data_IF_859312398021
#
_entry.id   IF_859312398021
#
_cell.length_a   1.000
_cell.length_b   1.000
_cell.length_c   1.000
_cell.angle_alpha   90.00
_cell.angle_beta   90.00
_cell.angle_gamma   90.00
#
_symmetry.space_group_name_H-M   'P 1'
#
loop_
_entity.id
_entity.type
_entity.pdbx_description
1 polymer ?
#
# COMPACT_ATOMS: atom_id res chain seq x y z
N UNK A 1 -12.90 -13.97 -20.41
CA UNK A 1 -12.27 -14.32 -20.70
C UNK A 1 -11.09 -13.11 -19.65
N UNK A 2 -9.78 -12.68 -20.70
CA UNK A 2 -8.77 -12.67 -20.49
C UNK A 2 -8.54 -10.81 -20.01
N UNK A 3 -10.17 -9.94 -20.01
CA UNK A 3 -10.45 -8.86 -19.61
C UNK A 3 -10.59 -8.89 -18.29
N UNK A 4 -11.39 -10.65 -17.68
CA UNK A 4 -11.61 -10.46 -16.20
C UNK A 4 -10.18 -10.41 -15.24
N UNK A 5 -9.71 -11.17 -15.72
CA UNK A 5 -7.83 -11.28 -15.03
C UNK A 5 -7.63 -10.22 -15.02
N UNK A 6 -7.42 -9.03 -16.20
CA UNK A 6 -6.98 -7.51 -15.62
C UNK A 6 -7.67 -7.00 -14.60
N UNK A 7 -8.76 -6.86 -13.97
CA UNK A 7 -9.44 -6.18 -13.05
C UNK A 7 -9.61 -7.08 -11.74
N UNK A 8 -8.37 -8.08 -11.58
CA UNK A 8 -8.51 -8.37 -10.31
C UNK A 8 -7.18 -7.95 -9.53
N UNK A 9 -7.21 -8.16 -7.96
CA UNK A 9 -6.46 -7.62 -7.30
C UNK A 9 -6.48 -9.40 -6.31
N UNK A 10 -5.10 -9.42 -5.68
CA UNK A 10 -5.20 -10.92 -4.91
C UNK A 10 -4.56 -9.62 -3.37
N UNK A 11 -4.54 -10.01 -2.57
CA UNK A 11 -4.21 -9.00 -1.35
C UNK A 11 -3.87 -10.71 -0.44
N UNK A 12 -2.87 -10.50 0.26
CA UNK A 12 -2.31 -11.49 0.97
C UNK A 12 -1.52 -10.70 2.30
N UNK A 13 -1.66 -11.15 3.47
CA UNK A 13 -0.60 -10.70 4.51
C UNK A 13 0.06 -11.67 4.94
N UNK A 14 0.72 -11.43 6.43
CA UNK A 14 1.33 -12.21 7.29
C UNK A 14 1.91 -10.98 7.83
N UNK A 15 2.17 -11.53 9.28
CA UNK A 15 2.85 -10.84 10.61
C UNK A 15 3.97 -11.24 10.65
N UNK A 16 5.18 -10.49 11.07
CA UNK A 16 6.70 -10.74 11.18
C UNK A 16 7.54 -9.92 12.10
N UNK A 17 7.64 -10.57 13.41
CA UNK A 17 8.60 -9.33 14.01
C UNK A 17 7.88 -8.07 14.32
N UNK A 18 6.53 -8.29 14.83
CA UNK A 18 5.35 -6.82 14.60
C UNK A 18 5.32 -6.25 13.54
N UNK A 19 5.66 -6.55 12.40
CA UNK A 19 5.33 -6.36 11.34
C UNK A 19 4.47 -6.64 10.35
N UNK A 20 3.03 -5.63 9.97
CA UNK A 20 2.28 -6.72 9.02
C UNK A 20 2.90 -6.31 7.78
N UNK A 21 2.92 -7.48 6.88
CA UNK A 21 3.61 -7.74 5.75
C UNK A 21 2.15 -7.70 4.60
N UNK A 22 1.67 -6.94 3.88
CA UNK A 22 0.67 -6.63 2.95
C UNK A 22 1.49 -6.92 1.48
N UNK A 23 0.96 -8.13 0.63
CA UNK A 23 1.34 -7.92 -0.53
C UNK A 23 0.24 -8.05 -1.13
N UNK A 24 0.24 -6.93 -2.70
CA UNK A 24 -0.86 -6.96 -3.17
C UNK A 24 -0.74 -7.57 -4.72
N UNK A 25 -1.37 -8.15 -5.55
CA UNK A 25 -0.87 -8.64 -7.08
C UNK A 25 -2.19 -8.83 -8.06
N UNK A 26 -1.47 -7.83 -8.90
CA UNK A 26 -2.52 -7.64 -10.41
C UNK A 26 -3.03 -6.09 -10.49
N UNK A 27 -4.31 -6.15 -10.58
CA UNK A 27 -4.60 -4.37 -10.51
C UNK A 27 -4.95 -3.83 -9.53
N UNK A 28 -4.56 -2.59 -9.45
CA UNK A 28 -5.28 -1.55 -8.34
C UNK A 28 -5.94 -0.45 -9.08
N UNK A 29 -7.42 -0.74 -9.30
CA UNK A 29 -7.71 0.00 -10.03
C UNK A 29 -9.28 0.44 -9.16
N UNK A 30 -9.96 1.53 -10.27
CA UNK A 30 -11.47 1.83 -10.02
C UNK A 30 -12.04 0.44 -9.39
N UNK A 31 -12.25 -0.34 -10.40
CA UNK A 31 -12.54 -1.63 -10.08
C UNK A 31 -12.65 -2.79 -9.06
N UNK A 32 -10.88 -2.51 -8.35
CA UNK A 32 -10.80 -2.87 -6.93
C UNK A 32 -10.69 -2.55 -6.43
N UNK A 33 -10.87 -1.26 -6.03
CA UNK A 33 -10.72 -0.79 -4.98
C UNK A 33 -11.36 -1.10 -3.73
N UNK A 34 -12.92 -1.13 -4.02
CA UNK A 34 -13.70 -1.77 -3.07
C UNK A 34 -13.26 -2.73 -2.35
N UNK A 35 -12.77 -3.94 -2.80
CA UNK A 35 -12.06 -4.81 -2.59
C UNK A 35 -10.53 -4.67 -1.51
N UNK A 36 -9.85 -3.69 -2.19
CA UNK A 36 -8.58 -3.39 -1.35
C UNK A 36 -8.62 -2.42 -0.17
N UNK A 37 -9.98 -1.36 -0.38
CA UNK A 37 -10.43 -0.61 0.84
C UNK A 37 -10.54 -1.78 1.89
N UNK A 38 -11.31 -3.03 1.59
CA UNK A 38 -11.82 -3.79 2.63
C UNK A 38 -10.89 -4.23 3.44
N UNK A 39 -9.90 -5.02 2.86
CA UNK A 39 -8.62 -5.67 2.76
C UNK A 39 -7.57 -4.78 4.02
N UNK A 40 -8.05 -3.97 3.46
CA UNK A 40 -6.68 -2.78 4.18
C UNK A 40 -7.38 -2.31 5.54
N UNK A 41 -8.69 -1.96 5.83
CA UNK A 41 -9.84 -1.72 6.79
C UNK A 41 -9.62 -2.86 7.82
N UNK A 42 -9.69 -4.05 7.30
CA UNK A 42 -9.56 -5.51 8.29
C UNK A 42 -8.61 -5.56 8.36
N UNK A 43 -7.21 -5.45 7.98
CA UNK A 43 -5.61 -5.44 8.59
C UNK A 43 -6.06 -4.16 9.93
N UNK A 44 -6.44 -3.11 9.74
CA UNK A 44 -5.98 -1.66 10.87
C UNK A 44 -6.76 -2.24 11.92
N UNK A 45 -8.31 -3.00 11.25
CA UNK A 45 -9.44 -3.00 12.73
C UNK A 45 -8.53 -3.97 13.55
N UNK A 46 -7.69 -5.56 12.61
CA UNK A 46 -7.25 -6.45 13.91
C UNK A 46 -6.30 -5.25 14.53
N UNK A 47 -5.64 -4.46 14.43
CA UNK A 47 -4.86 -3.84 15.26
C UNK A 47 -3.21 -3.62 14.74
N UNK A 48 -3.07 -4.00 13.35
CA UNK A 48 -1.45 -3.58 13.10
C UNK A 48 -1.32 -2.17 13.05
N UNK A 49 -0.18 -1.81 13.45
CA UNK A 49 0.67 -0.64 13.76
C UNK A 49 1.72 -0.62 13.04
N UNK A 50 2.63 -1.43 12.35
CA UNK A 50 3.27 -1.03 11.13
C UNK A 50 3.02 -1.80 10.06
N UNK A 51 3.41 -1.61 8.71
CA UNK A 51 2.45 -2.39 7.80
C UNK A 51 3.25 -2.23 6.53
N UNK A 52 3.40 -2.95 6.08
CA UNK A 52 4.23 -2.55 5.24
C UNK A 52 3.82 -3.08 3.31
N UNK A 53 3.22 -2.29 2.58
CA UNK A 53 2.35 -2.73 1.39
C UNK A 53 3.53 -2.75 0.23
N UNK A 54 3.91 -4.36 -0.30
CA UNK A 54 4.42 -4.44 -1.37
C UNK A 54 4.10 -4.56 -2.53
N UNK A 55 4.40 -3.44 -3.49
CA UNK A 55 3.52 -3.70 -4.78
C UNK A 55 4.12 -4.61 -6.09
N UNK A 56 5.25 -5.00 -5.65
CA UNK A 56 5.88 -5.84 -6.76
C UNK A 56 5.04 -6.37 -7.91
N UNK A 57 4.40 -6.99 -7.36
CA UNK A 57 3.46 -7.81 -8.24
C UNK A 57 2.08 -6.86 -8.93
N UNK A 58 1.99 -5.79 -8.40
CA UNK A 58 1.05 -4.59 -8.87
C UNK A 58 1.27 -4.35 -10.57
N UNK A 59 0.98 -5.04 -11.84
CA UNK A 59 1.18 -4.50 -12.57
C UNK A 59 0.36 -2.98 -13.32
N UNK A 60 -0.43 -2.76 -13.05
CA UNK A 60 -1.59 -1.82 -13.44
C UNK A 60 -2.16 -1.16 -12.09
N UNK A 61 -1.78 0.63 -11.76
CA UNK A 61 -2.72 1.62 -11.14
C UNK A 61 -3.67 2.26 -11.43
N UNK A 62 -4.36 2.41 -11.09
CA UNK A 62 -5.28 4.36 -11.95
C UNK A 62 -5.79 4.41 -9.90
N UNK A 63 -5.95 6.04 -10.85
CA UNK A 63 -6.33 6.88 -9.74
C UNK A 63 -7.20 6.55 -8.47
N UNK A 64 -8.13 5.17 -8.89
CA UNK A 64 -9.13 4.42 -7.70
C UNK A 64 -8.15 3.89 -6.76
N UNK A 65 -7.04 3.06 -7.57
CA UNK A 65 -6.33 2.46 -6.79
C UNK A 65 -5.25 3.32 -5.90
N UNK A 66 -4.78 4.27 -6.53
CA UNK A 66 -3.93 5.29 -5.82
C UNK A 66 -4.87 5.87 -4.57
N UNK A 67 -5.90 5.92 -4.70
CA UNK A 67 -7.02 6.45 -3.38
C UNK A 67 -6.74 5.72 -2.47
N UNK A 68 -7.28 4.15 -3.10
CA UNK A 68 -6.88 2.85 -1.89
C UNK A 68 -5.54 3.02 -0.26
N UNK A 69 -4.06 3.17 -1.67
CA UNK A 69 -3.20 3.56 -0.58
C UNK A 69 -3.40 4.77 0.15
N UNK A 70 -3.47 6.04 -0.29
CA UNK A 70 -3.90 7.22 0.45
C UNK A 70 -4.78 7.01 1.65
N UNK A 71 -6.03 5.97 0.81
CA UNK A 71 -7.05 6.11 2.40
C UNK A 71 -6.38 4.76 3.59
N UNK A 72 -5.66 3.82 2.73
CA UNK A 72 -5.17 2.92 4.07
C UNK A 72 -3.73 4.28 4.84
N UNK A 73 -3.22 4.57 4.35
CA UNK A 73 -2.13 5.56 5.05
C UNK A 73 -2.83 6.12 6.23
N UNK A 74 -4.38 6.80 5.60
CA UNK A 74 -5.02 8.21 6.83
C UNK A 74 -5.55 6.95 7.78
N UNK A 75 -5.62 5.67 7.75
CA UNK A 75 -6.31 4.74 8.46
C UNK A 75 -5.04 4.63 9.23
N UNK A 76 -4.15 3.96 8.78
CA UNK A 76 -3.36 3.63 9.76
C UNK A 76 -2.35 4.80 10.91
N UNK A 77 -2.45 5.83 10.19
CA UNK A 77 -2.26 7.28 11.19
C UNK A 77 -2.92 7.94 12.07
N UNK A 78 -4.05 7.65 11.61
CA UNK A 78 -5.61 7.62 12.86
C UNK A 78 -5.34 6.69 13.66
N UNK A 79 -5.01 5.86 13.83
CA UNK A 79 -4.31 4.67 14.59
C UNK A 79 -3.58 4.74 15.23
N UNK A 80 -2.97 5.78 15.20
CA UNK A 80 -1.15 5.76 15.84
C UNK A 80 -0.32 4.94 15.04
N UNK A 81 -0.23 4.20 13.67
CA UNK A 81 0.52 3.29 13.14
C UNK A 81 1.10 4.26 12.31
N UNK A 82 1.99 3.45 11.51
CA UNK A 82 3.02 3.78 10.43
C UNK A 82 2.87 2.66 9.12
N UNK A 83 2.89 3.24 8.15
CA UNK A 83 2.63 2.63 6.75
C UNK A 83 3.81 2.84 5.62
N UNK A 84 4.19 1.95 4.96
CA UNK A 84 5.60 2.37 4.07
C UNK A 84 4.65 1.44 2.85
N UNK A 85 5.23 2.16 1.71
CA UNK A 85 4.34 1.51 0.31
C UNK A 85 6.26 0.74 -0.37
N UNK A 86 6.21 0.04 -0.70
CA UNK A 86 7.52 -0.82 -1.06
C UNK A 86 6.97 -1.57 -2.23
N UNK A 87 8.60 -1.62 -3.07
CA UNK A 87 8.77 -2.42 -4.41
C UNK A 87 7.86 -2.13 -5.44
N UNK A 88 7.14 -0.91 -5.15
CA UNK A 88 6.64 -0.08 -6.76
C UNK A 88 7.45 0.10 -7.44
N UNK A 89 7.63 -0.44 -9.05
CA UNK A 89 8.20 0.12 -10.05
C UNK A 89 7.84 0.32 -11.53
N UNK A 90 7.71 0.33 -12.05
CA UNK A 90 7.39 0.74 -13.90
C UNK A 90 6.66 1.79 -13.82
N UNK A 91 5.47 1.36 -14.27
CA UNK A 91 4.16 2.52 -14.25
C UNK A 91 3.58 2.52 -13.30
N UNK A 92 3.41 1.74 -12.33
CA UNK A 92 3.27 1.87 -10.71
C UNK A 92 3.72 2.88 -9.93
N UNK A 93 5.20 3.00 -10.03
CA UNK A 93 5.88 4.13 -9.24
C UNK A 93 5.88 5.12 -10.12
N UNK A 94 5.56 5.26 -11.46
CA UNK A 94 5.82 6.73 -12.02
C UNK A 94 4.64 7.34 -11.86
N UNK A 95 3.19 6.00 -12.06
CA UNK A 95 1.86 6.95 -11.23
C UNK A 95 1.61 7.45 -9.71
N UNK A 96 2.64 6.88 -8.88
CA UNK A 96 2.77 7.21 -7.28
C UNK A 96 3.00 8.40 -7.19
N UNK A 97 4.16 8.76 -8.35
CA UNK A 97 5.49 9.86 -8.05
C UNK A 97 4.69 11.04 -8.75
N UNK A 98 3.76 10.78 -9.55
CA UNK A 98 2.93 11.69 -10.50
C UNK A 98 1.81 12.22 -9.75
N UNK A 99 1.39 11.33 -8.98
CA UNK A 99 0.08 12.11 -8.28
C UNK A 99 0.34 12.22 -6.92
N UNK A 100 1.63 12.70 -6.64
CA UNK A 100 2.12 13.52 -5.27
C UNK A 100 2.43 12.61 -3.90
N UNK A 101 2.06 11.74 -4.44
CA UNK A 101 2.25 10.17 -3.53
C UNK A 101 3.37 10.84 -2.45
N UNK A 102 4.49 11.28 -2.78
CA UNK A 102 5.46 11.59 -1.85
C UNK A 102 4.77 13.18 -0.56
N UNK A 103 4.58 13.90 -1.11
CA UNK A 103 3.92 14.76 -0.12
C UNK A 103 2.84 14.62 0.71
N UNK A 104 2.80 13.20 1.11
CA UNK A 104 1.97 12.52 2.05
C UNK A 104 2.86 12.98 3.57
N UNK A 105 4.27 12.67 2.80
CA UNK A 105 5.49 12.97 3.96
C UNK A 105 5.35 14.28 4.93
N UNK A 106 4.54 15.34 3.91
CA UNK A 106 4.83 16.67 4.72
C UNK A 106 3.56 17.03 5.49
N UNK A 107 2.69 15.88 5.46
CA UNK A 107 1.47 16.16 6.08
C UNK A 107 1.37 15.19 7.44
N UNK A 108 1.96 14.03 7.23
CA UNK A 108 2.04 12.88 8.09
C UNK A 108 3.62 12.12 8.93
N UNK A 109 4.55 12.97 8.35
CA UNK A 109 5.90 12.76 8.70
C UNK A 109 5.88 11.82 7.87
N UNK A 110 7.13 10.88 8.78
CA UNK A 110 8.08 9.65 8.61
C UNK A 110 6.74 8.39 9.16
N UNK A 111 5.96 8.56 9.00
CA UNK A 111 4.43 7.62 9.13
C UNK A 111 4.32 7.05 7.67
N UNK A 112 4.35 7.57 6.87
CA UNK A 112 3.84 7.34 5.47
C UNK A 112 5.54 7.81 4.67
N UNK A 113 6.02 6.41 3.60
CA UNK A 113 6.87 6.40 3.06
C UNK A 113 6.98 5.45 1.92
N UNK A 114 7.55 6.16 1.11
CA UNK A 114 7.38 5.23 -0.17
C UNK A 114 9.38 5.02 -0.48
N UNK A 115 9.07 3.31 -0.31
CA UNK A 115 10.50 2.80 -0.09
C UNK A 115 10.84 1.98 -1.75
N UNK A 116 11.76 1.66 -1.71
CA UNK A 116 12.17 1.03 -2.91
C UNK A 116 12.05 -0.83 -2.94
N UNK A 117 12.53 -1.39 -1.52
CA UNK A 117 12.51 -2.79 -0.89
C UNK A 117 11.93 -2.88 -0.31
N UNK A 118 11.07 -3.95 0.61
CA UNK A 118 10.66 -4.59 1.96
C UNK A 118 12.07 -4.13 2.70
N UNK A 119 13.30 -4.55 2.43
CA UNK A 119 14.22 -4.26 3.29
C UNK A 119 14.28 -3.20 3.78
N UNK A 120 14.23 -1.32 2.75
CA UNK A 120 14.39 -0.29 3.37
C UNK A 120 12.89 -0.20 4.53
N UNK A 121 11.77 -0.42 3.90
CA UNK A 121 11.03 -0.40 4.72
C UNK A 121 10.93 -0.78 6.35
N UNK A 122 11.41 -1.95 6.19
CA UNK A 122 11.17 -2.64 7.35
C UNK A 122 12.49 -1.61 7.98
N UNK A 123 13.68 -1.39 7.69
CA UNK A 123 14.66 -0.44 8.36
C UNK A 123 14.23 0.77 8.61
N UNK A 124 13.25 1.66 7.65
CA UNK A 124 12.69 2.82 8.21
C UNK A 124 11.70 2.50 9.54
N UNK A 125 11.58 1.91 9.82
CA UNK A 125 10.78 1.44 11.13
C UNK A 125 11.33 1.61 12.18
N UNK A 126 12.88 1.44 12.08
CA UNK A 126 13.52 1.53 13.41
C UNK A 126 14.15 2.87 13.58
N UNK A 127 14.45 3.83 12.40
CA UNK A 127 14.78 4.78 12.11
C UNK A 127 13.48 5.85 12.82
#
# INVERSE_FOLDING_TARGET
>A
MDQETRHTLVVTSHENAGITFVKMQGSLSATTAEQGNHEMKRIVDAGAKKVVINLADVDYISSGGIRVLILACKQLNNAQGQIKIAAAKGMVKEALEASGFNLLNRVYGSNIQLCNTEQEAVAAFRG
#
